data_IF_406094303289
#
_entry.id   IF_406094303289
#
_cell.length_a   1.000
_cell.length_b   1.000
_cell.length_c   1.000
_cell.angle_alpha   90.00
_cell.angle_beta   90.00
_cell.angle_gamma   90.00
#
_symmetry.space_group_name_H-M   'P 1'
#
loop_
_entity.id
_entity.type
_entity.pdbx_description
1 polymer ?
#
# COMPACT_ATOMS: atom_id res chain seq x y z
N UNK A 1 -7.99 -3.70 -18.25
CA UNK A 1 -7.84 -4.42 -17.00
C UNK A 1 -7.10 -4.24 -16.47
N UNK A 2 -6.47 -2.85 -16.13
CA UNK A 2 -5.62 -2.97 -15.26
C UNK A 2 -5.56 -2.10 -13.95
N UNK A 3 -6.89 -1.77 -13.40
CA UNK A 3 -6.87 -1.23 -11.93
C UNK A 3 -7.21 -2.35 -11.35
N UNK A 4 -7.71 -3.59 -11.23
CA UNK A 4 -7.89 -4.93 -10.83
C UNK A 4 -6.30 -5.47 -10.38
N UNK A 5 -5.73 -5.06 -10.75
CA UNK A 5 -4.01 -5.38 -10.57
C UNK A 5 -3.17 -4.87 -9.63
N UNK A 6 -3.43 -3.23 -9.91
CA UNK A 6 -2.93 -2.48 -8.56
C UNK A 6 -3.64 -2.69 -7.48
N UNK A 7 -5.31 -2.82 -7.78
CA UNK A 7 -5.54 -3.23 -5.95
C UNK A 7 -4.79 -4.37 -5.93
N UNK A 8 -5.05 -5.35 -6.38
CA UNK A 8 -4.66 -6.64 -5.85
C UNK A 8 -3.08 -6.73 -5.10
N UNK A 9 -1.89 -5.60 -5.70
CA UNK A 9 -0.81 -5.35 -5.40
C UNK A 9 -0.98 -4.65 -4.43
N UNK A 10 -1.91 -3.76 -4.39
CA UNK A 10 -1.78 -2.95 -2.57
C UNK A 10 -2.13 -3.94 -1.58
N UNK A 11 -3.58 -4.60 -2.07
CA UNK A 11 -3.66 -5.85 -1.25
C UNK A 11 -3.03 -6.54 -0.49
N UNK A 12 -1.89 -7.48 -1.62
CA UNK A 12 -0.45 -8.13 -0.98
C UNK A 12 0.04 -7.24 -0.43
N UNK A 13 0.80 -6.26 -0.92
CA UNK A 13 1.61 -5.37 0.36
C UNK A 13 0.78 -4.93 1.67
N UNK A 14 -0.37 -4.94 2.19
CA UNK A 14 -0.86 -4.37 3.22
C UNK A 14 -1.02 -5.49 3.89
N UNK A 15 -0.48 -6.93 3.12
CA UNK A 15 -0.57 -7.89 3.86
C UNK A 15 0.28 -8.26 4.54
N UNK A 16 1.51 -8.27 3.78
CA UNK A 16 2.86 -7.90 4.28
C UNK A 16 3.26 -6.82 5.32
N UNK A 17 2.48 -5.51 5.14
CA UNK A 17 3.27 -4.52 6.06
C UNK A 17 2.34 -5.27 7.46
N UNK A 18 1.30 -5.71 7.47
CA UNK A 18 0.59 -6.52 9.19
C UNK A 18 1.78 -7.54 9.54
N UNK A 19 2.12 -8.36 8.38
CA UNK A 19 2.86 -9.66 8.90
C UNK A 19 4.34 -8.96 9.33
N UNK A 20 5.04 -7.78 8.71
CA UNK A 20 6.09 -7.13 9.22
C UNK A 20 5.63 -5.98 10.77
N UNK A 21 4.57 -5.80 10.88
CA UNK A 21 4.30 -5.02 11.84
C UNK A 21 4.64 -6.30 13.17
N UNK A 22 3.19 -6.82 12.81
CA UNK A 22 3.20 -8.27 14.21
C UNK A 22 4.66 -8.69 14.14
N UNK A 23 5.44 -8.42 13.47
CA UNK A 23 7.02 -9.57 13.98
C UNK A 23 7.91 -8.71 14.33
N UNK A 24 7.75 -7.41 14.00
CA UNK A 24 8.47 -6.23 14.30
C UNK A 24 8.23 -5.22 15.20
N UNK A 25 6.95 -5.14 15.25
CA UNK A 25 6.12 -3.95 15.85
C UNK A 25 6.10 -2.64 14.44
N UNK A 26 4.99 -1.94 15.03
CA UNK A 26 4.83 -0.58 14.32
C UNK A 26 5.94 0.35 14.81
N UNK A 27 6.51 -0.02 15.33
CA UNK A 27 7.78 1.19 15.47
C UNK A 27 8.91 1.09 14.80
N UNK A 28 9.25 -0.41 13.55
CA UNK A 28 10.16 -0.75 13.49
C UNK A 28 10.17 0.10 12.14
N UNK A 29 11.22 1.39 11.57
CA UNK A 29 11.13 1.77 10.70
C UNK A 29 10.82 1.51 9.10
N UNK A 30 11.12 0.15 8.94
CA UNK A 30 10.98 -0.76 8.01
C UNK A 30 9.19 -0.62 7.65
N UNK A 31 8.56 -0.44 8.50
CA UNK A 31 7.75 -0.61 8.87
C UNK A 31 6.50 0.68 8.32
N UNK A 32 7.67 1.36 9.09
CA UNK A 32 7.03 2.62 9.01
C UNK A 32 7.03 2.99 7.44
N UNK A 33 8.24 2.85 6.67
CA UNK A 33 8.71 3.12 5.67
C UNK A 33 7.47 2.25 4.81
N UNK A 34 7.17 1.21 5.04
CA UNK A 34 6.13 0.36 3.99
C UNK A 34 5.05 0.93 4.45
N UNK A 35 5.04 1.36 4.93
CA UNK A 35 3.30 2.38 5.60
C UNK A 35 3.27 3.43 4.75
N UNK A 36 4.11 4.57 4.12
CA UNK A 36 4.33 5.14 3.28
C UNK A 36 4.29 4.82 2.35
N UNK A 37 4.86 4.34 1.58
CA UNK A 37 4.98 3.65 0.32
C UNK A 37 3.54 2.94 0.15
N UNK A 38 2.93 2.69 0.38
CA UNK A 38 1.64 2.14 0.62
C UNK A 38 0.52 3.32 0.54
N UNK A 39 0.56 4.29 1.32
CA UNK A 39 -0.03 5.51 1.24
C UNK A 39 0.14 6.20 -0.20
N UNK A 40 1.13 6.62 -0.53
CA UNK A 40 2.05 6.39 -1.40
C UNK A 40 1.15 6.29 -3.13
N UNK A 41 1.18 4.86 -3.15
CA UNK A 41 0.84 4.02 -3.73
C UNK A 41 -1.00 3.96 -4.53
N UNK A 42 -1.90 4.66 -3.00
CA UNK A 42 -3.30 4.61 -3.06
C UNK A 42 -3.25 5.99 -2.83
N UNK A 43 -2.32 6.64 -2.88
CA UNK A 43 -2.69 8.22 -3.19
C UNK A 43 -2.66 8.23 -4.84
N UNK A 44 -1.71 7.96 -5.37
CA UNK A 44 -1.42 7.70 -6.85
C UNK A 44 -2.73 7.02 -7.38
N UNK A 45 -3.49 5.79 -6.95
CA UNK A 45 -4.72 5.32 -7.28
C UNK A 45 -5.62 5.67 -7.45
N UNK A 46 -5.97 7.05 -6.56
CA UNK A 46 -7.09 7.66 -6.44
C UNK A 46 -7.44 8.82 -6.73
N UNK A 47 -5.53 9.19 -7.35
CA UNK A 47 -5.63 10.62 -8.22
C UNK A 47 -5.90 9.93 -9.37
N UNK A 48 -5.40 8.85 -10.09
CA UNK A 48 -5.41 8.34 -11.72
C UNK A 48 -7.48 8.22 -11.66
N UNK A 49 -7.73 7.31 -10.42
CA UNK A 49 -9.27 7.18 -10.80
C UNK A 49 -10.14 8.47 -10.26
N UNK A 50 -9.61 9.79 -9.81
CA UNK A 50 -10.39 11.41 -9.93
C UNK A 50 -9.76 11.56 -11.63
N UNK A 51 -8.76 11.53 -11.81
CA UNK A 51 -8.14 11.98 -13.38
C UNK A 51 -9.10 11.94 -14.26
N UNK A 52 -9.92 10.80 -14.36
CA UNK A 52 -10.72 9.95 -15.71
C UNK A 52 -12.14 10.03 -15.35
N UNK A 53 -12.53 10.72 -14.69
CA UNK A 53 -13.76 11.35 -14.16
C UNK A 53 -14.00 12.79 -14.87
#
# INVERSE_FOLDING_TARGET
MEMGKLQELIEEKKIDLIKLAEKYGFRHQQVLRLSQDIDILINIFIHIKCKMK
#
